data_IF_634562969374
#
_entry.id   IF_634562969374
#
_cell.length_a   1.000
_cell.length_b   1.000
_cell.length_c   1.000
_cell.angle_alpha   90.00
_cell.angle_beta   90.00
_cell.angle_gamma   90.00
#
_symmetry.space_group_name_H-M   'P 1'
#
loop_
_entity.id
_entity.type
_entity.pdbx_description
1 polymer ?
#
# COMPACT_ATOMS: atom_id res chain seq x y z
N UNK A 1 -16.72 -13.00 10.48
CA UNK A 1 -15.42 -12.61 10.42
C UNK A 1 -14.50 -12.28 10.63
N UNK A 2 -14.70 -11.08 11.44
CA UNK A 2 -14.16 -10.27 12.69
C UNK A 2 -13.60 -10.97 13.90
N UNK A 3 -14.35 -11.91 14.21
CA UNK A 3 -14.30 -12.44 15.26
C UNK A 3 -12.88 -13.71 15.25
N UNK A 4 -13.29 -14.30 13.94
CA UNK A 4 -12.65 -15.57 13.20
C UNK A 4 -11.08 -15.00 13.53
N UNK A 5 -11.11 -13.68 12.60
CA UNK A 5 -9.61 -13.15 12.06
C UNK A 5 -9.03 -13.23 13.79
N UNK A 6 -9.46 -12.38 14.96
CA UNK A 6 -9.25 -12.47 16.14
C UNK A 6 -8.78 -14.12 16.93
N UNK A 7 -9.42 -15.08 16.67
CA UNK A 7 -9.25 -16.03 17.20
C UNK A 7 -7.85 -16.93 16.69
N UNK A 8 -7.99 -16.50 15.12
CA UNK A 8 -6.84 -17.26 14.42
C UNK A 8 -5.55 -16.01 14.73
N UNK A 9 -5.69 -14.68 15.22
CA UNK A 9 -4.67 -14.14 15.17
C UNK A 9 -3.78 -14.55 16.60
N UNK A 10 -4.84 -15.14 18.24
CA UNK A 10 -4.20 -15.67 19.08
C UNK A 10 -3.72 -17.16 18.43
N UNK A 11 -4.29 -17.81 18.13
CA UNK A 11 -3.61 -19.43 17.23
C UNK A 11 -2.57 -19.06 16.95
N UNK A 12 -1.93 -18.35 15.75
CA UNK A 12 -0.99 -17.70 15.63
C UNK A 12 0.24 -17.67 16.70
N UNK A 13 0.03 -16.13 17.43
CA UNK A 13 0.55 -16.37 19.04
C UNK A 13 1.13 -17.53 19.42
N UNK A 14 0.10 -18.48 19.83
CA UNK A 14 0.61 -19.85 20.40
C UNK A 14 1.77 -20.25 19.51
N UNK A 15 2.15 -19.88 18.65
CA UNK A 15 3.12 -20.90 18.00
C UNK A 15 4.21 -19.89 17.88
N UNK A 16 4.29 -18.66 18.81
CA UNK A 16 5.68 -18.18 19.42
C UNK A 16 6.16 -17.41 18.19
N UNK A 17 5.39 -16.56 17.57
CA UNK A 17 6.16 -15.78 16.15
C UNK A 17 7.50 -15.08 16.28
N UNK A 18 8.58 -14.92 15.64
CA UNK A 18 9.02 -13.99 15.49
C UNK A 18 8.75 -12.33 15.92
N UNK A 19 9.76 -11.70 16.00
CA UNK A 19 9.56 -10.13 16.71
C UNK A 19 8.79 -9.20 15.67
N UNK A 20 8.87 -9.31 14.08
CA UNK A 20 7.66 -8.43 13.19
C UNK A 20 6.63 -9.57 13.42
N UNK A 21 6.09 -10.71 12.92
CA UNK A 21 4.73 -11.03 12.76
C UNK A 21 4.25 -10.81 14.08
N UNK A 22 4.45 -11.24 15.06
CA UNK A 22 3.90 -10.72 16.42
C UNK A 22 3.76 -9.39 16.90
N UNK A 23 4.69 -8.25 16.42
CA UNK A 23 4.24 -6.75 16.43
C UNK A 23 2.91 -6.42 15.98
N UNK A 24 3.00 -7.15 14.49
CA UNK A 24 1.76 -7.04 13.46
C UNK A 24 0.49 -7.30 14.29
N UNK A 25 0.89 -8.53 14.47
CA UNK A 25 -0.46 -8.88 15.08
C UNK A 25 -0.87 -8.32 16.53
N UNK A 26 -0.23 -8.13 17.24
CA UNK A 26 -0.92 -7.30 18.73
C UNK A 26 -0.92 -5.87 18.29
N UNK A 27 -0.84 -5.40 17.11
CA UNK A 27 -0.99 -3.74 16.78
C UNK A 27 -2.09 -3.77 16.15
N UNK A 28 -1.99 -4.39 14.88
CA UNK A 28 -2.66 -4.37 14.26
C UNK A 28 -4.79 -4.80 13.53
N UNK A 29 -3.95 -6.30 14.28
CA UNK A 29 -5.15 -7.17 14.52
C UNK A 29 -5.73 -7.39 15.84
N UNK A 30 -5.06 -7.60 16.92
CA UNK A 30 -5.49 -6.98 18.10
C UNK A 30 -5.74 -5.73 19.10
N UNK A 31 -5.41 -4.70 18.22
CA UNK A 31 -5.15 -3.87 18.33
C UNK A 31 -4.79 -2.72 19.84
N UNK A 32 -4.12 -3.70 20.29
CA UNK A 32 -3.17 -3.46 21.69
C UNK A 32 -2.38 -2.21 21.76
N UNK A 33 -2.34 -1.51 22.58
CA UNK A 33 -2.61 -0.22 23.54
C UNK A 33 -0.87 -0.32 22.74
N UNK A 34 0.07 0.41 21.68
CA UNK A 34 1.24 0.91 21.54
C UNK A 34 2.69 0.93 22.68
N UNK A 35 1.92 1.58 23.66
CA UNK A 35 2.65 1.70 25.36
C UNK A 35 2.96 0.37 25.79
N UNK A 36 2.23 -0.66 25.42
CA UNK A 36 2.16 -1.86 26.34
C UNK A 36 3.39 -2.90 24.91
N UNK A 37 3.63 -2.17 23.78
CA UNK A 37 4.39 -3.20 22.56
C UNK A 37 5.67 -2.70 22.73
N UNK A 38 5.80 -1.47 23.60
CA UNK A 38 7.21 -0.84 23.68
C UNK A 38 8.46 -1.69 23.17
N UNK A 39 8.48 -2.60 24.49
CA UNK A 39 9.45 -3.55 24.08
C UNK A 39 9.84 -4.23 22.83
N UNK A 40 8.57 -4.62 22.48
CA UNK A 40 8.41 -5.70 21.39
C UNK A 40 8.79 -4.62 20.24
N UNK A 41 8.41 -3.60 20.20
CA UNK A 41 9.05 -2.73 19.04
C UNK A 41 10.11 -2.56 19.29
N UNK A 42 10.91 -2.05 20.27
CA UNK A 42 12.72 -2.73 20.32
C UNK A 42 12.95 -3.37 19.45
N UNK A 43 12.68 -4.75 19.53
CA UNK A 43 12.54 -5.85 19.17
C UNK A 43 12.69 -5.98 17.41
N UNK A 44 11.73 -5.07 17.15
CA UNK A 44 11.57 -4.78 16.15
C UNK A 44 12.56 -4.60 15.18
N UNK A 45 12.80 -3.51 15.61
CA UNK A 45 13.76 -2.20 15.27
C UNK A 45 15.20 -2.94 15.42
N UNK A 46 15.58 -3.67 16.09
CA UNK A 46 16.33 -4.62 16.05
C UNK A 46 17.04 -5.55 14.92
N UNK A 47 15.65 -5.70 14.34
CA UNK A 47 15.73 -6.97 13.06
C UNK A 47 16.38 -6.57 12.48
N UNK A 48 16.74 -8.06 11.57
CA UNK A 48 18.15 -7.58 10.55
C UNK A 48 17.93 -7.07 9.24
N UNK A 49 16.17 -7.11 9.05
CA UNK A 49 15.58 -6.25 8.24
C UNK A 49 15.36 -4.76 8.16
N UNK A 50 15.08 -4.47 9.26
CA UNK A 50 15.55 -3.02 9.69
C UNK A 50 16.77 -2.28 10.07
N UNK A 51 18.07 -3.17 10.20
CA UNK A 51 19.25 -2.83 9.93
C UNK A 51 19.79 -2.87 8.90
N UNK A 52 19.53 -3.86 8.01
CA UNK A 52 19.20 -3.74 6.23
C UNK A 52 18.59 -2.74 5.92
N UNK A 53 17.58 -1.80 6.02
CA UNK A 53 17.18 -0.64 5.73
C UNK A 53 17.78 0.10 6.06
N UNK A 54 18.31 0.81 7.24
CA UNK A 54 19.15 1.40 8.01
C UNK A 54 20.56 1.95 7.04
N UNK A 55 21.26 0.06 6.99
CA UNK A 55 22.49 0.95 6.26
C UNK A 55 22.29 1.07 4.78
N UNK A 56 21.42 0.64 4.07
CA UNK A 56 21.32 1.71 2.99
C UNK A 56 20.60 2.92 2.23
N UNK A 57 19.88 3.08 3.59
CA UNK A 57 19.49 4.92 3.51
C UNK A 57 20.38 5.73 3.47
N UNK A 58 20.17 6.63 3.01
CA UNK A 58 21.28 7.74 2.20
C UNK A 58 21.53 9.18 3.51
N UNK A 59 22.19 9.79 3.42
CA UNK A 59 22.00 10.97 4.40
C UNK A 59 21.09 12.05 3.96
N UNK A 60 20.77 12.31 2.95
CA UNK A 60 19.72 12.74 2.17
C UNK A 60 18.49 12.13 2.94
N UNK A 61 18.30 10.78 3.57
CA UNK A 61 16.99 9.84 3.79
C UNK A 61 16.39 8.69 2.55
N UNK A 62 17.14 9.07 1.55
CA UNK A 62 16.25 8.39 0.55
C UNK A 62 16.95 7.15 0.28
N UNK A 63 16.46 5.85 -0.52
CA UNK A 63 17.04 4.39 -1.39
C UNK A 63 17.71 4.38 -2.31
N UNK A 64 18.00 5.49 -2.80
CA UNK A 64 18.13 5.60 -4.45
C UNK A 64 17.29 6.51 -4.85
N UNK A 65 17.08 6.18 -6.35
CA UNK A 65 15.87 6.99 -7.24
C UNK A 65 15.24 6.47 -6.48
N UNK A 66 14.02 7.83 -6.76
CA UNK A 66 12.58 7.62 -5.81
C UNK A 66 11.86 6.56 -6.25
N UNK A 67 11.59 6.51 -7.85
CA UNK A 67 10.04 5.69 -8.40
C UNK A 67 11.28 4.70 -9.23
N UNK A 68 11.79 4.88 -10.69
CA UNK A 68 13.06 4.39 -11.20
C UNK A 68 14.16 3.59 -10.77
N UNK A 69 14.17 2.18 -11.00
CA UNK A 69 15.28 1.09 -10.96
C UNK A 69 16.32 1.68 -11.53
N UNK A 70 17.51 2.11 -10.89
CA UNK A 70 18.81 2.23 -11.58
C UNK A 70 19.30 0.52 -11.78
N UNK A 71 18.86 -0.05 -12.89
CA UNK A 71 19.45 -1.00 -12.97
C UNK A 71 21.19 -1.32 -13.03
N UNK A 72 22.02 -0.77 -13.28
CA UNK A 72 23.67 -0.56 -13.00
C UNK A 72 24.00 -1.45 -11.46
N UNK A 73 23.38 -0.40 -10.78
CA UNK A 73 23.71 -0.50 -9.19
C UNK A 73 23.10 -1.57 -8.86
N UNK A 74 23.94 -2.01 -7.56
CA UNK A 74 23.26 -3.43 -6.76
C UNK A 74 22.55 -2.51 -5.29
N UNK A 75 22.15 -2.61 -5.30
CA UNK A 75 21.15 -2.29 -4.01
C UNK A 75 20.46 -3.16 -3.95
N UNK A 76 20.09 -3.59 -2.37
CA UNK A 76 19.06 -4.22 -1.86
C UNK A 76 17.65 -3.79 -2.23
N UNK A 77 17.51 -2.43 -1.88
CA UNK A 77 16.36 -2.05 -2.12
C UNK A 77 16.76 -0.73 -3.30
N UNK A 78 16.17 -1.29 -4.28
CA UNK A 78 15.94 -0.65 -5.58
C UNK A 78 15.63 0.79 -5.89
N UNK A 79 14.60 1.23 -5.17
CA UNK A 79 14.36 2.55 -4.67
C UNK A 79 13.38 2.82 -3.61
N UNK A 80 13.41 4.50 -3.35
CA UNK A 80 13.04 4.44 -2.23
C UNK A 80 11.28 4.18 -2.15
N UNK A 81 11.04 4.24 -3.04
CA UNK A 81 9.32 3.59 -2.55
C UNK A 81 9.04 2.16 -2.34
N UNK A 82 9.92 1.48 -2.43
CA UNK A 82 10.19 0.02 -2.22
C UNK A 82 10.96 -0.26 -0.97
N UNK A 83 11.73 0.87 -0.46
CA UNK A 83 12.23 0.96 1.18
C UNK A 83 10.99 1.14 1.88
N UNK A 84 10.25 2.29 1.49
CA UNK A 84 9.41 3.05 2.34
C UNK A 84 8.19 1.77 2.37
N UNK A 85 7.98 1.10 1.33
CA UNK A 85 6.68 -0.25 1.20
C UNK A 85 7.70 -1.59 2.25
N UNK A 86 8.42 -1.72 2.03
CA UNK A 86 8.89 -2.87 2.97
C UNK A 86 9.15 -2.31 4.70
N UNK A 87 9.50 -0.84 5.00
CA UNK A 87 9.40 -0.34 5.77
C UNK A 87 7.47 -0.97 6.57
N UNK A 88 6.11 -0.29 5.72
CA UNK A 88 5.36 -0.33 6.51
C UNK A 88 5.07 -1.86 6.47
N UNK A 89 5.39 -2.59 5.74
CA UNK A 89 5.13 -4.10 5.62
C UNK A 89 6.04 -4.32 7.38
N UNK A 90 7.13 -3.93 7.60
CA UNK A 90 7.88 -4.43 8.89
C UNK A 90 7.27 -3.87 10.32
N UNK A 91 5.76 -2.91 9.88
CA UNK A 91 5.30 -2.51 11.08
C UNK A 91 6.50 -1.03 11.50
N UNK A 92 7.03 -0.40 10.79
CA UNK A 92 7.53 0.99 10.64
C UNK A 92 6.65 2.12 10.96
N UNK A 93 7.12 3.08 11.93
CA UNK A 93 5.81 4.21 12.25
C UNK A 93 6.54 5.51 11.86
N UNK A 94 5.88 6.98 11.57
CA UNK A 94 6.23 7.71 11.50
C UNK A 94 7.41 8.43 12.05
N UNK A 95 7.47 7.88 13.50
CA UNK A 95 8.25 8.52 14.55
C UNK A 95 9.56 7.77 14.40
N UNK A 96 9.79 6.43 13.64
CA UNK A 96 10.94 5.56 13.54
C UNK A 96 11.90 6.53 12.74
N UNK A 97 13.32 6.36 13.17
CA UNK A 97 14.20 7.08 12.44
C UNK A 97 14.56 7.23 10.87
N UNK A 98 14.26 5.82 10.29
CA UNK A 98 14.43 5.50 8.88
C UNK A 98 13.15 6.69 8.39
N UNK A 99 12.10 6.69 8.73
CA UNK A 99 10.84 6.89 8.25
C UNK A 99 10.84 8.72 8.42
N UNK A 100 11.22 9.16 9.28
CA UNK A 100 11.23 10.21 9.73
C UNK A 100 12.65 11.42 8.42
N UNK A 101 13.57 10.70 8.49
CA UNK A 101 14.24 11.53 7.67
C UNK A 101 13.71 11.02 5.84
N UNK A 102 13.00 10.24 5.62
CA UNK A 102 12.27 9.76 4.21
C UNK A 102 10.77 11.07 3.92
N UNK A 103 10.62 11.36 5.24
CA UNK A 103 9.68 11.96 5.34
C UNK A 103 10.65 13.41 5.12
N UNK A 104 11.02 14.15 5.53
CA UNK A 104 11.56 15.14 5.26
C UNK A 104 12.33 15.60 3.77
N UNK A 105 12.73 14.28 2.89
CA UNK A 105 13.34 13.99 2.07
C UNK A 105 11.77 14.40 1.37
N UNK A 106 10.75 13.44 1.21
CA UNK A 106 9.38 14.00 0.49
C UNK A 106 9.19 15.35 0.62
N UNK A 107 9.07 16.01 1.47
CA UNK A 107 8.59 17.25 1.98
C UNK A 107 9.79 18.60 1.06
N UNK A 108 10.78 18.07 1.12
CA UNK A 108 11.87 18.63 0.60
C UNK A 108 11.46 18.84 -0.82
N UNK A 109 11.43 17.74 -1.61
CA UNK A 109 11.20 17.59 -2.82
C UNK A 109 9.54 18.05 -3.34
N UNK A 110 8.86 17.68 -2.24
CA UNK A 110 7.30 18.90 -2.82
C UNK A 110 7.30 20.25 -2.34
N UNK A 111 8.28 20.71 -2.02
CA UNK A 111 8.51 22.09 -1.43
C UNK A 111 9.60 22.37 -2.85
N UNK A 112 10.22 21.80 -4.09
CA UNK A 112 11.09 22.42 -4.88
C UNK A 112 12.54 22.20 -4.16
N UNK A 113 12.66 22.46 -2.93
CA UNK A 113 14.31 22.36 -2.25
C UNK A 113 15.18 21.60 -2.80
N UNK A 114 14.82 20.29 -3.32
CA UNK A 114 16.08 19.53 -3.40
C UNK A 114 15.23 19.20 -4.90
N UNK A 115 16.35 18.54 -6.02
CA UNK A 115 15.67 17.84 -7.16
C UNK A 115 15.55 16.66 -6.78
N UNK A 116 14.86 15.89 -7.75
CA UNK A 116 14.08 14.25 -7.62
C UNK A 116 15.31 13.71 -8.37
N UNK A 117 15.68 12.69 -7.58
CA UNK A 117 16.82 11.59 -8.19
C UNK A 117 16.65 11.19 -9.54
N UNK A 118 15.47 10.68 -9.76
CA UNK A 118 14.94 10.17 -11.10
C UNK A 118 15.17 11.34 -11.99
N UNK A 119 15.45 10.55 -13.09
CA UNK A 119 16.00 11.18 -14.45
C UNK A 119 14.87 11.91 -15.34
N UNK A 120 15.22 13.34 -15.30
CA UNK A 120 14.28 14.13 -16.13
C UNK A 120 13.99 13.42 -17.49
N UNK A 121 12.23 12.98 -17.49
CA UNK A 121 12.29 12.91 -18.65
C UNK A 121 11.41 14.33 -19.72
N UNK A 122 11.69 14.30 -20.72
CA UNK A 122 11.04 15.23 -21.60
C UNK A 122 9.31 15.50 -21.85
N UNK A 123 8.72 15.34 -20.73
CA UNK A 123 7.29 15.13 -20.63
C UNK A 123 6.68 16.70 -19.78
N UNK A 124 5.87 17.06 -20.32
CA UNK A 124 4.96 18.49 -19.74
C UNK A 124 4.84 17.89 -18.26
N UNK A 125 4.33 16.67 -18.36
CA UNK A 125 3.65 16.29 -16.98
C UNK A 125 4.52 15.67 -16.02
N UNK A 126 6.26 16.15 -16.47
CA UNK A 126 7.10 15.26 -15.15
C UNK A 126 6.69 16.05 -14.28
N UNK A 127 6.70 17.24 -13.59
CA UNK A 127 6.72 17.79 -11.93
C UNK A 127 5.26 17.72 -11.57
N UNK A 128 3.69 17.44 -12.49
CA UNK A 128 3.07 16.96 -12.08
C UNK A 128 3.06 15.23 -11.65
N UNK A 129 3.84 14.44 -12.43
CA UNK A 129 4.40 13.51 -11.97
C UNK A 129 4.80 12.79 -10.81
N UNK A 130 6.40 13.90 -10.49
CA UNK A 130 6.63 14.10 -9.36
C UNK A 130 6.20 14.26 -8.19
N UNK A 131 5.16 15.28 -8.28
CA UNK A 131 4.49 15.45 -7.55
C UNK A 131 3.20 14.66 -6.66
N UNK A 132 2.46 14.03 -7.48
CA UNK A 132 2.07 12.63 -7.42
C UNK A 132 2.43 11.81 -6.62
N UNK A 133 3.39 11.42 -7.63
CA UNK A 133 4.35 10.02 -6.83
C UNK A 133 4.37 10.23 -5.21
N UNK A 134 5.27 11.26 -5.05
CA UNK A 134 5.94 11.82 -3.78
C UNK A 134 5.13 12.36 -3.23
N UNK A 135 3.81 12.98 -3.30
CA UNK A 135 2.68 12.63 -2.13
C UNK A 135 1.94 11.69 -2.15
N UNK A 136 1.77 11.38 -2.98
CA UNK A 136 0.72 9.50 -2.71
C UNK A 136 1.70 8.83 -1.51
N UNK A 137 3.18 8.38 -1.68
CA UNK A 137 4.14 8.30 -0.82
C UNK A 137 3.87 8.52 0.77
N UNK A 138 3.84 10.18 0.61
CA UNK A 138 4.53 10.82 1.45
C UNK A 138 2.65 10.48 2.63
N UNK A 139 1.45 10.10 2.11
CA UNK A 139 0.06 10.25 2.46
C UNK A 139 -0.25 8.77 3.33
N UNK A 140 0.68 7.96 2.96
CA UNK A 140 1.10 6.62 3.74
C UNK A 140 1.27 6.49 5.21
N UNK A 141 2.12 7.59 5.27
CA UNK A 141 2.46 8.14 6.57
C UNK A 141 2.14 9.14 6.99
N UNK A 142 1.78 10.43 6.65
CA UNK A 142 1.26 10.98 6.96
C UNK A 142 -0.08 11.96 5.91
N UNK A 143 -1.00 10.56 6.09
CA UNK A 143 -2.07 11.22 5.49
C UNK A 143 -2.82 12.92 5.49
N UNK A 144 -3.07 13.18 6.36
CA UNK A 144 -3.09 14.75 6.80
C UNK A 144 -1.97 15.99 6.77
N UNK A 145 -1.22 15.61 5.85
CA UNK A 145 0.21 16.41 5.64
C UNK A 145 -0.28 17.15 4.88
N UNK A 146 -0.09 18.67 5.35
CA UNK A 146 -0.23 20.31 4.18
C UNK A 146 0.07 20.12 2.86
N UNK A 147 0.99 19.47 2.73
CA UNK A 147 1.17 19.01 1.17
C UNK A 147 0.84 18.27 0.29
N UNK A 148 -0.14 17.00 1.12
CA UNK A 148 -0.74 16.00 0.94
C UNK A 148 -1.86 16.74 0.20
N UNK A 149 -2.71 17.67 0.93
CA UNK A 149 -4.48 17.33 0.91
C UNK A 149 -4.81 18.23 -0.06
N UNK A 150 -3.74 19.41 -0.73
CA UNK A 150 -4.61 19.70 -2.13
C UNK A 150 -4.35 18.87 -2.99
N UNK A 151 -3.31 18.22 -3.21
CA UNK A 151 -2.61 17.06 -4.62
C UNK A 151 -4.04 16.27 -4.24
N UNK A 152 -4.19 16.06 -2.89
CA UNK A 152 -5.40 14.75 -2.95
C UNK A 152 -6.75 15.58 -3.45
N UNK A 153 -7.17 16.73 -3.14
CA UNK A 153 -8.61 17.32 -3.24
C UNK A 153 -8.65 17.35 -4.91
N UNK A 154 -7.60 17.89 -5.59
CA UNK A 154 -7.73 17.70 -6.84
C UNK A 154 -7.38 16.27 -7.48
N UNK A 155 -7.29 15.58 -7.02
CA UNK A 155 -7.55 13.99 -7.50
C UNK A 155 -8.82 13.62 -7.39
N UNK A 156 -9.40 14.05 -5.78
CA UNK A 156 -10.62 13.58 -5.88
C UNK A 156 -11.37 14.70 -6.98
N UNK A 157 -11.57 15.61 -7.38
CA UNK A 157 -12.22 16.47 -8.05
C UNK A 157 -11.92 15.95 -9.82
N UNK A 158 -10.86 15.29 -9.84
CA UNK A 158 -10.22 14.94 -11.49
C UNK A 158 -11.20 13.33 -11.35
N UNK A 159 -11.10 12.54 -10.16
CA UNK A 159 -12.03 11.41 -10.17
C UNK A 159 -13.46 11.94 -10.62
N UNK A 160 -13.78 13.00 -10.13
CA UNK A 160 -15.42 13.38 -9.84
C UNK A 160 -16.03 13.84 -11.25
N UNK A 161 -15.06 14.66 -11.63
CA UNK A 161 -15.29 14.99 -13.23
C UNK A 161 -15.02 13.53 -14.35
N UNK A 162 -13.89 12.77 -14.03
CA UNK A 162 -13.76 11.73 -14.94
C UNK A 162 -15.68 10.56 -15.12
N UNK A 163 -16.17 10.91 -14.33
CA UNK A 163 -17.62 10.10 -14.59
C UNK A 163 -18.45 11.07 -14.50
N UNK A 164 -19.41 10.22 -15.45
CA UNK A 164 -20.96 11.20 -15.95
C UNK A 164 -21.92 10.06 -15.84
N UNK A 165 -23.26 10.08 -15.18
CA UNK A 165 -23.86 9.10 -15.29
C UNK A 165 -23.72 7.53 -14.31
N UNK A 166 -22.55 7.79 -13.84
CA UNK A 166 -21.92 7.13 -12.89
C UNK A 166 -21.45 5.68 -13.69
N UNK A 167 -21.13 6.31 -14.78
CA UNK A 167 -20.26 5.60 -15.69
C UNK A 167 -18.77 6.47 -15.54
N UNK A 168 -17.89 5.83 -16.38
CA UNK A 168 -16.36 6.45 -16.49
C UNK A 168 -16.47 6.50 -17.93
N UNK A 169 -15.52 7.52 -17.94
CA UNK A 169 -15.50 8.25 -19.22
C UNK A 169 -14.25 8.93 -19.11
N UNK A 170 -13.15 8.19 -20.20
CA UNK A 170 -11.83 8.55 -20.37
C UNK A 170 -11.65 10.09 -21.08
N UNK A 171 -12.67 9.92 -21.81
CA UNK A 171 -12.39 11.42 -22.72
C UNK A 171 -13.10 12.70 -21.53
N UNK A 172 -13.33 12.59 -20.36
CA UNK A 172 -13.79 13.62 -19.37
C UNK A 172 -12.70 13.43 -18.50
N UNK A 173 -11.96 11.92 -18.27
CA UNK A 173 -10.77 11.83 -17.43
C UNK A 173 -9.55 12.89 -17.87
N UNK A 174 -9.30 12.58 -19.18
CA UNK A 174 -8.22 13.54 -19.97
C UNK A 174 -8.54 14.88 -19.87
N UNK A 175 -9.75 15.57 -20.14
CA UNK A 175 -9.95 16.83 -20.09
C UNK A 175 -9.40 17.39 -18.18
N UNK A 176 -10.34 16.66 -17.93
CA UNK A 176 -10.19 17.15 -16.00
C UNK A 176 -8.51 16.83 -15.47
N UNK A 177 -7.79 15.80 -16.12
CA UNK A 177 -6.22 16.32 -15.84
C UNK A 177 -5.55 17.23 -16.67
N UNK A 178 -5.89 17.64 -17.95
CA UNK A 178 -5.15 18.58 -18.74
C UNK A 178 -5.50 20.06 -17.61
N UNK A 179 -6.82 20.30 -17.30
CA UNK A 179 -7.37 21.47 -16.99
C UNK A 179 -6.72 21.63 -15.42
N UNK A 180 -6.63 20.65 -13.80
CA UNK A 180 -5.95 20.78 -13.20
C UNK A 180 -4.68 20.89 -13.37
N UNK A 181 -3.77 19.63 -14.06
CA UNK A 181 -2.27 19.59 -14.30
C UNK A 181 -2.17 20.96 -15.10
N UNK A 182 -2.28 21.50 -15.50
CA UNK A 182 -2.16 22.68 -16.96
C UNK A 182 -0.75 22.11 -17.94
N UNK A 183 -1.54 21.31 -18.50
CA UNK A 183 -0.38 20.47 -19.42
C UNK A 183 -1.71 20.11 -20.37
N UNK A 184 -1.21 19.71 -21.78
CA UNK A 184 -1.76 19.88 -22.94
C UNK A 184 -1.50 17.82 -23.52
N UNK A 185 -0.71 16.70 -22.65
CA UNK A 185 -0.25 15.85 -22.64
C UNK A 185 -1.27 14.82 -22.11
N UNK A 186 -1.43 13.73 -22.13
CA UNK A 186 -2.17 12.61 -21.65
C UNK A 186 -1.37 12.12 -20.11
N UNK A 187 -1.73 12.37 -19.31
CA UNK A 187 -1.50 11.70 -17.72
C UNK A 187 -1.86 10.79 -17.21
N UNK A 188 -1.51 10.41 -15.55
CA UNK A 188 -1.49 9.37 -15.03
C UNK A 188 -2.55 8.71 -15.08
N UNK A 189 -3.41 7.68 -15.22
CA UNK A 189 -4.87 7.14 -15.08
C UNK A 189 -5.26 7.27 -13.28
N UNK A 190 -6.83 7.44 -13.73
CA UNK A 190 -6.90 7.39 -12.44
C UNK A 190 -7.01 6.51 -11.00
N UNK A 191 -6.89 5.40 -11.97
CA UNK A 191 -6.96 3.86 -11.26
C UNK A 191 -5.51 3.42 -11.24
N UNK A 192 -4.41 4.51 -11.25
CA UNK A 192 -3.26 3.79 -11.21
C UNK A 192 -3.09 4.02 -9.61
N UNK A 193 -2.02 3.43 -9.02
CA UNK A 193 -1.45 3.30 -7.41
C UNK A 193 -1.29 4.35 -6.85
N UNK A 194 -1.03 5.63 -7.49
CA UNK A 194 -1.10 6.63 -6.66
C UNK A 194 -1.97 7.41 -6.55
N UNK A 195 -3.17 7.74 -7.71
CA UNK A 195 -3.77 8.44 -7.30
C UNK A 195 -4.76 7.57 -6.61
N UNK A 196 -5.16 6.29 -6.93
CA UNK A 196 -6.00 5.61 -5.65
C UNK A 196 -5.19 5.70 -4.50
N UNK A 197 -4.19 5.84 -4.19
CA UNK A 197 -3.13 5.95 -2.72
C UNK A 197 -3.91 7.07 -1.99
N UNK A 198 -3.28 8.71 -2.58
CA UNK A 198 -4.01 9.49 -2.38
C UNK A 198 -5.48 9.61 -1.89
N UNK A 199 -6.15 8.78 -2.66
CA UNK A 199 -7.28 8.72 -1.88
C UNK A 199 -8.41 7.97 -1.36
N UNK A 200 -7.36 6.92 -0.82
CA UNK A 200 -7.67 6.01 -0.14
C UNK A 200 -7.00 6.01 1.53
N UNK A 201 -6.06 7.08 1.42
CA UNK A 201 -5.56 7.34 2.71
C UNK A 201 -6.42 9.00 2.90
N UNK A 202 -6.38 8.95 4.87
CA UNK A 202 -6.66 10.17 5.47
C UNK A 202 -8.01 10.24 5.32
N UNK A 203 -8.83 10.98 6.16
CA UNK A 203 -9.80 11.32 6.46
C UNK A 203 -9.61 13.02 6.82
N UNK A 204 -10.30 13.98 5.46
CA UNK A 204 -10.66 15.19 5.85
C UNK A 204 -11.83 15.44 7.05
N UNK A 205 -11.58 15.77 8.04
CA UNK A 205 -12.68 15.32 8.99
C UNK A 205 -13.34 16.45 8.52
N UNK A 206 -13.62 17.36 8.04
CA UNK A 206 -14.67 18.54 7.60
C UNK A 206 -15.37 18.23 6.01
N UNK A 207 -15.20 17.37 5.31
CA UNK A 207 -15.58 17.03 4.44
C UNK A 207 -15.51 15.65 3.79
N UNK A 208 -16.22 14.59 3.83
CA UNK A 208 -16.15 13.39 2.84
C UNK A 208 -15.50 13.02 1.82
N UNK A 209 -14.77 12.46 1.27
CA UNK A 209 -14.07 12.41 0.09
C UNK A 209 -14.74 12.08 -0.93
N UNK A 210 -15.56 11.23 -0.89
CA UNK A 210 -16.72 10.84 -1.67
C UNK A 210 -17.85 10.23 -0.69
N UNK A 211 -18.79 10.54 -1.63
CA UNK A 211 -20.26 9.83 -1.09
C UNK A 211 -20.43 8.50 -0.94
N UNK A 212 -20.98 7.89 -0.53
CA UNK A 212 -20.92 6.54 -0.17
C UNK A 212 -21.00 5.78 -1.69
N UNK A 213 -22.17 6.02 -2.08
CA UNK A 213 -22.68 6.20 -3.40
C UNK A 213 -21.76 5.95 -4.52
N UNK A 214 -21.09 7.23 -4.82
CA UNK A 214 -20.06 7.60 -5.41
C UNK A 214 -18.73 6.96 -5.26
N UNK A 215 -18.08 6.32 -4.07
CA UNK A 215 -17.32 5.40 -3.77
C UNK A 215 -17.69 4.07 -4.45
N UNK A 216 -18.57 3.48 -4.26
CA UNK A 216 -19.09 2.05 -4.41
C UNK A 216 -18.77 2.47 -6.47
N UNK A 217 -19.33 3.31 -6.61
CA UNK A 217 -19.77 3.33 -8.09
C UNK A 217 -17.69 3.39 -8.66
N UNK A 218 -17.04 4.24 -8.31
CA UNK A 218 -15.54 4.53 -8.82
C UNK A 218 -15.08 2.90 -8.11
N UNK A 219 -14.91 1.92 -7.01
CA UNK A 219 -14.38 1.24 -6.57
C UNK A 219 -14.77 -0.61 -7.53
N UNK A 220 -16.23 -0.37 -7.69
CA UNK A 220 -16.68 -1.16 -8.58
C UNK A 220 -15.73 -1.10 -10.09
N UNK A 221 -15.73 -0.06 -10.24
CA UNK A 221 -15.38 0.28 -11.78
C UNK A 221 -13.20 -0.16 -11.66
N UNK A 222 -13.05 0.52 -10.42
CA UNK A 222 -11.64 0.09 -10.24
C UNK A 222 -11.42 -1.59 -10.58
N UNK A 223 -12.47 -2.39 -9.60
CA UNK A 223 -12.33 -3.46 -9.62
C UNK A 223 -12.51 -4.72 -10.44
N UNK A 224 -13.44 -3.71 -11.23
CA UNK A 224 -13.99 -4.88 -12.26
C UNK A 224 -13.40 -4.47 -14.14
N UNK A 225 -12.06 -3.30 -13.75
CA UNK A 225 -11.80 -2.79 -15.03
C UNK A 225 -10.83 -3.98 -15.70
N UNK A 226 -11.03 -4.08 -17.09
CA UNK A 226 -10.17 -5.14 -17.82
C UNK A 226 -8.78 -4.89 -17.64
N UNK A 227 -8.36 -3.92 -18.01
CA UNK A 227 -6.87 -3.46 -17.86
C UNK A 227 -6.46 -3.78 -16.78
N UNK A 228 -6.88 -3.86 -15.78
CA UNK A 228 -7.01 -3.79 -14.03
C UNK A 228 -6.29 -2.27 -13.66
N UNK A 229 -5.45 -2.51 -12.59
CA UNK A 229 -5.15 -1.46 -12.21
C UNK A 229 -4.05 -0.65 -11.98
N UNK A 230 -3.28 0.48 -12.56
CA UNK A 230 -2.13 0.85 -13.24
C UNK A 230 -0.88 0.52 -11.87
N UNK A 231 0.23 0.26 -12.41
CA UNK A 231 1.14 -0.54 -11.03
C UNK A 231 0.95 -1.35 -10.02
N UNK A 232 -0.31 -2.05 -10.02
CA UNK A 232 -0.92 -2.66 -9.26
C UNK A 232 -0.96 -4.43 -10.02
N UNK A 233 -2.27 -4.48 -11.02
CA UNK A 233 -2.57 -5.57 -11.78
C UNK A 233 -2.57 -5.03 -13.46
N UNK A 234 -2.05 -6.15 -14.27
CA UNK A 234 -2.58 -6.13 -15.66
C UNK A 234 -3.82 -6.87 -15.96
N UNK A 235 -4.35 -7.53 -15.12
CA UNK A 235 -5.78 -8.18 -15.38
C UNK A 235 -6.47 -7.62 -14.04
N UNK A 236 -7.54 -7.88 -14.98
CA UNK A 236 -9.59 -7.78 -14.08
C UNK A 236 -9.22 -8.31 -12.48
N UNK A 237 -9.62 -7.20 -11.77
CA UNK A 237 -9.28 -7.74 -9.90
C UNK A 237 -10.83 -8.62 -9.48
N UNK A 238 -11.78 -8.24 -10.07
CA UNK A 238 -12.94 -8.87 -9.99
C UNK A 238 -12.54 -10.29 -10.13
N UNK A 239 -11.77 -11.26 -10.91
CA UNK A 239 -12.13 -12.46 -11.58
C UNK A 239 -11.13 -13.63 -10.17
N UNK A 240 -11.57 -14.39 -10.06
CA UNK A 240 -11.02 -14.89 -8.90
C UNK A 240 -9.87 -16.05 -9.58
N UNK A 241 -9.14 -16.48 -8.80
CA UNK A 241 -8.01 -17.37 -9.17
C UNK A 241 -8.10 -18.58 -9.41
N UNK A 242 -7.29 -19.25 -10.30
CA UNK A 242 -8.02 -20.25 -10.48
C UNK A 242 -6.94 -21.29 -9.95
N UNK A 243 -5.61 -20.85 -9.82
CA UNK A 243 -4.87 -21.35 -8.81
C UNK A 243 -4.73 -21.06 -7.83
N UNK A 244 -4.33 -21.38 -6.43
CA UNK A 244 -3.52 -20.94 -5.33
C UNK A 244 -2.26 -20.77 -5.02
N UNK A 245 -1.43 -19.78 -5.39
CA UNK A 245 -0.47 -19.04 -5.74
C UNK A 245 -0.19 -17.73 -5.19
N UNK A 246 0.80 -18.09 -4.59
CA UNK A 246 0.93 -16.13 -4.38
C UNK A 246 1.01 -15.67 -5.80
N UNK A 247 2.03 -16.02 -6.89
CA UNK A 247 2.17 -15.58 -7.91
C UNK A 247 0.40 -14.94 -7.94
N UNK A 248 -0.56 -15.81 -8.53
CA UNK A 248 -1.75 -15.55 -8.96
C UNK A 248 -2.73 -14.10 -7.58
N UNK A 249 -2.40 -14.35 -6.90
CA UNK A 249 -3.05 -13.88 -5.67
C UNK A 249 -2.46 -11.87 -4.95
N UNK A 250 -1.42 -11.67 -5.86
CA UNK A 250 -0.33 -11.14 -5.32
C UNK A 250 -0.83 -9.40 -5.80
N UNK A 251 -1.22 -9.26 -7.06
CA UNK A 251 -1.76 -8.33 -7.24
C UNK A 251 -3.02 -7.97 -6.69
N UNK A 252 -3.72 -8.85 -6.45
CA UNK A 252 -5.40 -8.62 -5.64
C UNK A 252 -5.18 -8.34 -4.60
N UNK A 253 -3.84 -8.84 -3.49
CA UNK A 253 -3.45 -8.50 -2.11
C UNK A 253 -2.94 -6.99 -1.89
N UNK A 254 -2.32 -6.98 -2.91
CA UNK A 254 -1.83 -5.33 -2.97
C UNK A 254 -3.18 -4.39 -3.60
N UNK A 255 -3.52 -4.68 -4.56
CA UNK A 255 -5.12 -3.96 -4.53
C UNK A 255 -6.07 -3.79 -3.88
N UNK A 256 -6.34 -5.00 -2.98
CA UNK A 256 -7.21 -4.98 -1.43
C UNK A 256 -6.10 -4.35 -0.49
N UNK A 257 -5.42 -4.00 -0.73
CA UNK A 257 -4.46 -3.63 0.90
C UNK A 257 -4.94 -1.86 0.46
N UNK A 258 -4.72 -1.71 -0.69
CA UNK A 258 -4.95 -0.04 -1.23
C UNK A 258 -6.02 0.28 -1.07
N UNK A 259 -7.04 -0.54 -1.31
CA UNK A 259 -8.61 0.25 -0.94
C UNK A 259 -8.95 -0.18 0.30
N UNK A 260 -8.23 -0.85 0.69
CA UNK A 260 -9.00 -1.21 2.25
C UNK A 260 -9.13 0.50 3.33
N UNK A 261 -8.69 1.20 2.68
CA UNK A 261 -8.83 2.83 3.12
C UNK A 261 -10.27 3.15 2.38
N UNK A 262 -10.98 3.12 1.65
CA UNK A 262 -12.28 3.13 1.31
C UNK A 262 -13.57 1.91 1.90
N UNK A 263 -14.48 2.82 2.94
CA UNK A 263 -15.58 2.15 3.37
C UNK A 263 -16.15 1.48 2.79
N UNK A 264 -16.49 1.07 1.41
CA UNK A 264 -17.23 0.06 0.53
C UNK A 264 -16.56 -0.80 0.13
N UNK A 265 -14.85 -1.11 0.17
CA UNK A 265 -14.19 -1.95 -0.40
C UNK A 265 -14.91 -3.38 0.41
N UNK A 266 -14.87 -3.82 1.60
CA UNK A 266 -15.84 -4.78 1.90
C UNK A 266 -16.70 -5.43 1.06
N UNK A 267 -17.79 -4.68 0.75
CA UNK A 267 -19.19 -5.15 -0.33
C UNK A 267 -18.16 -5.19 -2.08
N UNK A 268 -17.57 -4.50 -2.16
CA UNK A 268 -17.09 -4.70 -3.33
C UNK A 268 -16.11 -5.96 -3.81
N UNK A 269 -15.15 -6.12 -2.83
CA UNK A 269 -14.54 -7.26 -3.02
C UNK A 269 -14.89 -8.48 -2.10
N UNK A 270 -16.12 -8.41 -1.58
CA UNK A 270 -16.62 -9.80 -1.11
C UNK A 270 -16.17 -10.96 -1.33
N UNK A 271 -16.34 -11.05 -2.54
CA UNK A 271 -16.15 -12.73 -3.43
C UNK A 271 -14.44 -13.07 -3.26
N UNK A 272 -13.83 -12.19 -3.24
CA UNK A 272 -12.30 -12.41 -3.01
C UNK A 272 -12.24 -12.86 -1.87
N UNK A 273 -12.73 -11.82 -0.96
CA UNK A 273 -12.60 -12.28 0.39
C UNK A 273 -13.00 -13.52 1.11
N UNK A 274 -13.85 -13.72 0.44
CA UNK A 274 -14.33 -15.10 1.07
C UNK A 274 -13.90 -15.97 0.21
N UNK A 275 -13.51 -16.01 -0.72
CA UNK A 275 -12.19 -17.00 -1.24
C UNK A 275 -11.31 -17.00 -0.91
N UNK A 276 -10.38 -15.86 -0.63
CA UNK A 276 -9.21 -15.70 0.29
C UNK A 276 -9.73 -16.68 1.47
N UNK A 277 -10.85 -16.46 2.15
CA UNK A 277 -10.64 -16.79 3.28
C UNK A 277 -10.85 -18.61 3.33
N UNK A 278 -12.06 -18.86 2.12
CA UNK A 278 -12.17 -20.54 2.19
C UNK A 278 -10.70 -20.89 1.57
N UNK A 279 -9.25 -20.55 1.17
CA UNK A 279 -8.54 -20.87 0.41
C UNK A 279 -7.12 -21.21 1.40
N UNK A 280 -7.72 -21.51 2.72
CA UNK A 280 -6.82 -22.25 3.68
C UNK A 280 -6.39 -22.88 3.81
N UNK A 281 -5.22 -23.91 4.44
CA UNK A 281 -4.89 -24.95 4.59
C UNK A 281 -5.74 -25.80 5.97
N UNK A 282 -5.50 -26.84 6.11
CA UNK A 282 -5.94 -27.41 7.13
C UNK A 282 -6.49 -27.05 8.69
N UNK A 283 -4.83 -26.59 8.73
CA UNK A 283 -4.83 -25.90 10.34
C UNK A 283 -5.47 -24.26 10.32
N UNK A 284 -5.90 -23.87 8.99
CA UNK A 284 -6.62 -22.48 9.14
C UNK A 284 -5.55 -21.31 9.33
N UNK A 285 -4.35 -21.76 8.47
CA UNK A 285 -3.41 -20.84 8.04
C UNK A 285 -3.25 -20.43 6.46
N UNK A 286 -2.48 -20.07 6.24
CA UNK A 286 -2.19 -19.52 4.64
C UNK A 286 -0.22 -19.90 4.44
N UNK A 287 -0.18 -20.91 3.72
CA UNK A 287 1.38 -21.28 2.88
C UNK A 287 1.18 -21.41 1.52
N UNK A 288 1.47 -20.33 0.88
CA UNK A 288 1.76 -20.14 -0.76
C UNK A 288 3.06 -21.14 -1.09
N UNK A 289 3.61 -21.94 -0.03
CA UNK A 289 5.14 -22.31 -0.67
C UNK A 289 6.46 -21.25 -0.70
N UNK A 290 7.48 -21.81 -0.80
CA UNK A 290 8.93 -21.13 -0.28
C UNK A 290 8.98 -20.26 -1.64
N UNK A 291 8.36 -20.40 -2.65
CA UNK A 291 8.49 -19.99 -4.02
C UNK A 291 7.54 -19.10 -4.31
N UNK A 292 7.69 -17.44 -4.41
CA UNK A 292 6.54 -16.73 -5.05
C UNK A 292 6.41 -15.40 -3.91
N UNK A 293 7.01 -15.29 -2.62
CA UNK A 293 6.62 -13.85 -1.91
C UNK A 293 8.20 -12.88 -2.31
N UNK A 294 6.80 -11.93 -3.17
CA UNK A 294 7.85 -10.85 -2.93
C UNK A 294 8.77 -10.47 -2.24
N UNK A 295 9.92 -10.18 -1.84
CA UNK A 295 11.47 -9.53 -1.24
C UNK A 295 10.96 -8.98 -0.34
N UNK A 296 9.71 -7.53 -1.24
CA UNK A 296 9.38 -6.63 -0.74
C UNK A 296 8.67 -6.70 0.89
N UNK A 297 7.72 -7.48 0.13
CA UNK A 297 6.37 -8.09 1.33
C UNK A 297 6.76 -8.64 2.20
N UNK A 298 7.58 -9.96 2.07
CA UNK A 298 8.02 -11.01 2.33
C UNK A 298 9.26 -11.25 2.14
N UNK A 299 10.38 -11.79 3.23
CA UNK A 299 9.37 -12.51 4.56
C UNK A 299 9.42 -11.38 5.84
N UNK A 300 8.34 -11.68 6.82
CA UNK A 300 8.73 -10.81 8.17
C UNK A 300 9.72 -11.75 8.97
N UNK A 301 9.43 -12.62 8.50
CA UNK A 301 10.11 -13.89 9.88
C UNK A 301 11.83 -13.65 9.25
N UNK A 302 12.79 -13.77 9.88
CA UNK A 302 14.42 -13.73 9.57
C UNK A 302 14.63 -15.15 9.18
N UNK A 303 14.05 -15.92 9.65
CA UNK A 303 14.58 -17.78 9.33
C UNK A 303 13.13 -18.40 8.83
N UNK A 304 13.05 -18.29 6.83
CA UNK A 304 11.52 -18.77 6.77
C UNK A 304 12.03 -19.71 6.25
N UNK A 305 13.53 -20.52 6.19
CA UNK A 305 13.67 -22.02 5.89
C UNK A 305 12.64 -22.67 6.97
N UNK A 306 12.43 -22.74 7.81
CA UNK A 306 11.44 -23.43 8.79
C UNK A 306 9.84 -22.75 8.03
N UNK A 307 9.03 -24.12 7.17
CA UNK A 307 7.93 -23.82 7.38
C UNK A 307 6.81 -23.33 8.01
N UNK A 308 7.08 -23.70 9.42
CA UNK A 308 6.14 -22.43 10.23
C UNK A 308 6.20 -21.02 10.14
N UNK A 309 7.35 -20.30 10.06
CA UNK A 309 7.29 -19.26 10.00
C UNK A 309 7.21 -18.70 9.03
N UNK A 310 7.11 -19.10 7.50
CA UNK A 310 6.67 -18.63 6.45
C UNK A 310 4.87 -18.49 6.20
N UNK A 311 4.73 -19.95 7.05
CA UNK A 311 3.27 -20.05 7.12
C UNK A 311 2.74 -18.81 8.11
N UNK A 312 3.58 -18.67 9.16
CA UNK A 312 3.19 -17.50 9.98
C UNK A 312 3.17 -16.00 9.29
N UNK A 313 4.18 -15.51 8.34
CA UNK A 313 4.24 -14.46 7.40
C UNK A 313 3.32 -14.03 6.72
N UNK A 314 3.03 -15.17 5.50
CA UNK A 314 1.52 -15.46 5.00
C UNK A 314 0.67 -15.13 5.36
N UNK A 315 0.32 -15.28 6.71
CA UNK A 315 -1.13 -15.14 7.15
C UNK A 315 -1.29 -14.19 8.08
N UNK A 316 -0.30 -13.72 8.77
CA UNK A 316 0.39 -12.11 9.29
C UNK A 316 -0.14 -11.28 8.27
N UNK A 317 0.31 -11.46 7.17
CA UNK A 317 -0.53 -10.43 5.87
C UNK A 317 -1.76 -10.39 5.37
N UNK A 318 -2.21 -11.51 5.82
CA UNK A 318 -3.11 -11.66 4.94
C UNK A 318 -4.60 -11.41 6.05
N UNK A 319 -4.39 -11.89 7.24
CA UNK A 319 -5.17 -11.05 8.55
C UNK A 319 -5.28 -9.48 8.54
N UNK A 320 -3.57 -9.34 8.72
CA UNK A 320 -3.62 -7.42 8.31
C UNK A 320 -4.60 -6.98 7.24
N UNK A 321 -4.56 -7.41 5.94
CA UNK A 321 -5.46 -6.73 5.11
C UNK A 321 -6.80 -6.85 5.43
N UNK A 322 -7.38 -8.26 5.58
CA UNK A 322 -8.69 -8.41 5.68
C UNK A 322 -9.33 -7.74 7.11
N UNK A 323 -8.28 -8.10 7.96
CA UNK A 323 -8.74 -6.67 9.22
C UNK A 323 -9.49 -5.32 9.32
N UNK A 324 -8.06 -4.87 8.37
CA UNK A 324 -8.42 -3.45 7.89
C UNK A 324 -9.52 -3.09 7.14
N UNK A 325 -9.51 -4.31 6.17
CA UNK A 325 -10.79 -4.26 4.97
C UNK A 325 -12.20 -4.64 5.95
N UNK A 326 -12.50 -5.09 6.74
CA UNK A 326 -13.37 -5.44 7.52
C UNK A 326 -14.25 -4.32 8.77
N UNK A 327 -12.58 -3.66 9.43
CA UNK A 327 -13.19 -2.98 10.28
C UNK A 327 -13.51 -1.60 9.86
N UNK A 328 -12.72 -0.79 8.42
CA UNK A 328 -12.86 0.39 8.03
C UNK A 328 -14.25 0.07 7.72
N UNK A 329 -15.35 -0.41 8.23
CA UNK A 329 -17.01 -0.69 7.32
C UNK A 329 -17.61 0.43 8.14
#
# INVERSE_FOLDING_TARGET
MHKQIQNLAHKILELNPEPIPKYLILRDILEKDPKQLTELKKQVLQSKWVIDILDEQRENGSWGRFHSQNTKLKQKYVTTEVALHRCAVMGLAKQDLPIQKAIDYMEKVLQGNIVWEDGREKSEAWDAGVAVITASTLAEWCPNHSLVLPIRMMWQDIVKESFENSQYNPSLEVAAQQKYHHISSDFYYIGSLYAVRLLSTGKNEKEKQFSRDFEKVYLKWLWTRESGMGYVSQNRLADLPVEVTYKSIRSKLKALELLAGFSSTSSICQDFIQWLWNNREEDGLWDFGPKGAEKIELPLSENTRYKINRKIDYSVRILSILHKVITNQ
#
